data_IF_548783534772
#
_entry.id   IF_548783534772
#
_cell.length_a   1.000
_cell.length_b   1.000
_cell.length_c   1.000
_cell.angle_alpha   90.00
_cell.angle_beta   90.00
_cell.angle_gamma   90.00
#
_symmetry.space_group_name_H-M   'P 1'
#
loop_
_entity.id
_entity.type
_entity.pdbx_description
1 polymer ?
#
# COMPACT_ATOMS: atom_id res chain seq x y z
N UNK A 1 -14.76 9.92 -0.69
CA UNK A 1 -14.23 8.98 0.34
C UNK A 1 -15.25 8.94 1.62
N UNK A 2 -15.69 8.00 1.55
CA UNK A 2 -16.20 7.39 2.86
C UNK A 2 -14.78 6.63 3.98
N UNK A 3 -14.54 6.70 5.16
CA UNK A 3 -14.17 6.52 6.58
C UNK A 3 -13.14 5.40 6.46
N UNK A 4 -11.57 5.62 6.70
CA UNK A 4 -10.70 5.30 7.19
C UNK A 4 -10.19 4.28 6.78
N UNK A 5 -8.71 3.73 7.14
CA UNK A 5 -8.23 2.54 6.66
C UNK A 5 -8.96 0.97 7.82
N UNK A 6 -8.91 -0.03 7.35
CA UNK A 6 -9.32 -1.26 7.85
C UNK A 6 -8.20 -1.79 8.68
N UNK A 7 -7.30 -0.94 8.28
CA UNK A 7 -5.59 -1.73 8.86
C UNK A 7 -5.66 -0.50 10.29
N UNK A 8 -5.95 -1.13 11.23
CA UNK A 8 -6.04 -0.43 12.77
C UNK A 8 -4.58 0.70 13.10
N UNK A 9 -3.38 0.28 12.64
CA UNK A 9 -2.42 0.95 12.52
C UNK A 9 -2.17 2.42 11.68
N UNK A 10 -2.77 2.04 10.60
CA UNK A 10 -3.09 3.52 9.79
C UNK A 10 -3.67 4.24 9.93
N UNK A 11 -5.18 4.06 10.53
CA UNK A 11 -6.06 4.64 11.14
C UNK A 11 -5.53 5.48 13.29
N UNK A 12 -4.79 4.63 13.96
CA UNK A 12 -4.40 4.78 15.20
C UNK A 12 -3.66 6.17 14.62
N UNK A 13 -2.33 5.98 13.69
CA UNK A 13 -1.87 7.08 13.58
C UNK A 13 -2.54 7.96 12.85
N UNK A 14 -3.31 7.93 11.48
CA UNK A 14 -3.81 9.20 11.09
C UNK A 14 -3.02 8.98 9.70
N UNK A 15 -2.56 7.69 9.15
CA UNK A 15 -1.60 7.68 8.03
C UNK A 15 -2.91 7.30 6.75
N UNK A 16 -3.40 8.81 5.87
CA UNK A 16 -4.05 7.73 4.50
C UNK A 16 -3.23 6.86 4.10
N UNK A 17 -4.66 6.37 3.72
CA UNK A 17 -4.13 4.83 2.74
C UNK A 17 -4.56 5.15 1.41
N UNK A 18 -3.57 4.70 0.21
CA UNK A 18 -3.75 4.15 -0.83
C UNK A 18 -4.45 2.44 -1.33
N UNK A 19 -5.94 2.66 -1.49
CA UNK A 19 -6.36 1.43 -1.52
C UNK A 19 -6.64 1.14 -3.07
N UNK A 20 -6.86 0.15 -3.50
CA UNK A 20 -6.75 -0.68 -4.70
C UNK A 20 -6.63 0.12 -6.30
N UNK A 21 -5.20 0.32 -6.12
CA UNK A 21 -4.07 0.78 -7.43
C UNK A 21 -4.20 -0.55 -8.45
N UNK A 22 -5.11 -0.46 -9.41
CA UNK A 22 -4.71 -1.30 -10.83
C UNK A 22 -4.74 -0.29 -11.70
N UNK A 23 -4.27 -1.08 -12.64
CA UNK A 23 -3.73 -0.92 -13.82
C UNK A 23 -3.83 -1.90 -15.02
N UNK A 24 -4.99 -1.86 -16.20
CA UNK A 24 -5.33 -2.74 -16.58
C UNK A 24 -3.82 -3.34 -17.27
N UNK A 25 -4.21 -4.42 -17.67
CA UNK A 25 -2.51 -5.10 -18.79
C UNK A 25 -2.20 -3.98 -19.79
N UNK A 26 -3.20 -3.47 -20.55
CA UNK A 26 -3.17 -3.23 -21.80
C UNK A 26 -2.46 -1.68 -21.89
N UNK A 27 -2.45 -1.38 -20.54
CA UNK A 27 -2.54 0.25 -20.26
C UNK A 27 -1.09 0.02 -19.43
N UNK A 28 0.04 -1.09 -18.93
CA UNK A 28 0.96 -1.07 -18.54
C UNK A 28 2.20 -0.31 -19.12
N UNK A 29 2.95 0.03 -18.45
CA UNK A 29 4.30 0.40 -19.12
C UNK A 29 4.03 1.85 -19.51
N UNK A 30 3.12 2.54 -19.65
CA UNK A 30 2.66 4.07 -20.14
C UNK A 30 2.55 5.16 -18.97
N UNK A 31 3.34 4.68 -18.05
CA UNK A 31 3.72 5.59 -16.85
C UNK A 31 1.89 5.32 -15.71
N UNK A 32 0.82 5.29 -16.40
CA UNK A 32 -0.19 5.47 -15.96
C UNK A 32 -0.19 5.50 -14.02
N UNK A 33 0.55 3.89 -13.75
CA UNK A 33 0.23 4.31 -11.81
C UNK A 33 1.01 4.90 -11.16
N UNK A 34 2.76 5.54 -12.15
CA UNK A 34 3.27 6.38 -11.25
C UNK A 34 2.16 7.57 -11.70
N UNK A 35 1.92 8.48 -12.81
CA UNK A 35 0.98 8.93 -12.62
C UNK A 35 0.05 9.44 -11.69
N UNK A 36 -0.97 8.28 -11.88
CA UNK A 36 -1.82 8.11 -9.79
C UNK A 36 -0.74 8.30 -8.95
N UNK A 37 -0.28 7.71 -8.73
CA UNK A 37 0.47 7.54 -7.18
C UNK A 37 0.93 8.84 -7.33
N UNK A 38 1.95 9.60 -7.93
CA UNK A 38 2.22 11.55 -7.82
C UNK A 38 0.67 11.87 -7.40
N UNK A 39 -0.01 11.93 -7.91
CA UNK A 39 -1.15 12.61 -7.54
C UNK A 39 -1.70 12.21 -6.26
N UNK A 40 -2.22 10.99 -6.14
CA UNK A 40 -2.48 10.30 -4.44
C UNK A 40 -1.63 10.91 -3.56
N UNK A 41 -0.05 10.59 -3.45
CA UNK A 41 0.89 10.86 -2.65
C UNK A 41 0.66 12.53 -2.37
N UNK A 42 0.52 13.26 -3.39
CA UNK A 42 0.28 14.85 -3.37
C UNK A 42 -0.64 14.99 -2.20
N UNK A 43 -2.10 14.40 -2.64
CA UNK A 43 -3.13 14.59 -1.61
C UNK A 43 -3.06 13.96 -0.52
N UNK A 44 -2.61 12.96 -0.04
CA UNK A 44 -1.85 12.55 0.91
C UNK A 44 -0.95 13.00 2.00
N UNK A 45 -0.03 13.92 1.25
CA UNK A 45 0.82 14.97 2.10
C UNK A 45 0.48 16.16 2.69
N UNK A 46 -0.98 16.42 2.09
CA UNK A 46 -1.91 17.65 2.76
C UNK A 46 -2.19 17.30 4.29
N UNK A 47 -2.35 15.72 4.53
CA UNK A 47 -3.14 15.33 5.54
C UNK A 47 -1.76 14.51 6.57
N UNK A 48 -1.34 13.85 5.94
CA UNK A 48 0.34 13.06 7.20
C UNK A 48 1.46 13.32 6.71
N UNK A 49 2.10 13.88 6.95
CA UNK A 49 3.50 13.37 6.26
C UNK A 49 3.92 11.84 6.28
N UNK A 50 3.27 10.97 6.38
CA UNK A 50 3.77 9.56 5.73
C UNK A 50 2.19 9.13 4.96
N UNK A 51 2.46 7.74 3.96
CA UNK A 51 0.94 7.61 2.93
C UNK A 51 1.50 5.89 3.51
N UNK A 52 0.30 5.10 3.45
CA UNK A 52 0.54 3.79 3.43
C UNK A 52 -0.31 2.96 2.59
N UNK A 53 0.12 1.93 2.51
CA UNK A 53 -0.68 0.87 1.13
C UNK A 53 -0.59 -0.37 1.68
N UNK A 54 -1.65 -1.74 1.14
CA UNK A 54 -1.49 -2.93 1.73
C UNK A 54 -0.91 -3.36 0.13
N UNK A 55 -0.12 -4.37 -0.37
CA UNK A 55 -0.32 -4.93 -1.36
C UNK A 55 -0.14 -6.69 -1.03
N UNK A 56 -0.50 -7.20 -1.99
CA UNK A 56 -0.34 -9.34 -2.01
C UNK A 56 0.57 -9.32 -2.41
N UNK A 57 0.93 -10.77 -2.07
CA UNK A 57 2.22 -11.84 -1.97
C UNK A 57 2.35 -12.78 -3.09
N UNK A 58 1.43 -12.89 -4.24
CA UNK A 58 1.48 -13.19 -5.47
C UNK A 58 2.14 -12.82 -6.14
N UNK A 59 2.27 -13.80 -7.53
CA UNK A 59 2.84 -13.54 -8.37
C UNK A 59 2.02 -12.24 -9.31
N UNK A 60 1.24 -11.96 -9.01
CA UNK A 60 0.03 -10.82 -10.10
C UNK A 60 -0.01 -9.84 -9.17
N UNK A 61 0.62 -9.49 -8.25
CA UNK A 61 1.24 -8.27 -7.06
C UNK A 61 2.47 -7.60 -7.24
N UNK A 62 3.56 -8.77 -8.05
CA UNK A 62 5.32 -8.48 -8.33
C UNK A 62 5.15 -7.04 -9.03
N UNK A 63 4.61 -6.95 -10.35
CA UNK A 63 4.57 -5.12 -11.17
C UNK A 63 4.35 -4.26 -9.98
N UNK A 64 3.17 -4.34 -9.11
CA UNK A 64 2.74 -3.35 -7.87
C UNK A 64 4.19 -3.37 -6.84
N UNK A 65 4.48 -4.55 -6.23
CA UNK A 65 5.78 -4.50 -5.28
C UNK A 65 7.29 -3.71 -5.94
N UNK A 66 7.30 -4.00 -7.20
CA UNK A 66 8.54 -3.44 -7.77
C UNK A 66 8.27 -2.01 -7.81
N UNK A 67 6.92 -1.05 -7.86
CA UNK A 67 6.92 -0.30 -7.96
C UNK A 67 6.84 0.84 -6.79
N UNK A 68 6.26 0.22 -6.01
CA UNK A 68 6.36 0.58 -4.37
C UNK A 68 7.83 0.69 -4.31
N UNK A 69 8.28 -0.59 -3.90
CA UNK A 69 9.33 -0.11 -3.08
C UNK A 69 10.90 0.56 -3.93
N UNK A 70 10.56 1.03 -5.61
CA UNK A 70 10.86 1.92 -6.29
C UNK A 70 11.13 3.23 -5.90
N UNK A 71 9.53 3.57 -5.71
CA UNK A 71 9.23 4.59 -5.29
C UNK A 71 9.53 5.23 -3.49
N UNK A 72 10.00 4.35 -2.89
CA UNK A 72 10.60 4.76 -1.97
C UNK A 72 9.37 3.62 -0.24
N UNK A 73 8.55 3.29 -0.75
CA UNK A 73 7.71 2.46 0.10
C UNK A 73 8.46 1.39 0.78
N UNK A 74 8.42 0.98 1.65
CA UNK A 74 9.17 0.03 2.95
C UNK A 74 8.38 -0.23 3.58
N UNK A 75 7.89 -1.95 3.89
CA UNK A 75 7.53 -2.65 4.91
C UNK A 75 7.51 -1.83 6.21
N UNK A 76 6.33 -1.57 6.76
CA UNK A 76 5.61 -1.15 8.15
C UNK A 76 6.34 -2.11 9.02
N UNK A 77 6.74 -2.97 9.32
CA UNK A 77 7.86 -4.29 9.91
C UNK A 77 6.75 -4.80 10.84
N UNK A 78 5.49 -5.05 10.58
CA UNK A 78 4.55 -5.73 11.46
C UNK A 78 4.22 -6.96 10.46
N UNK A 79 5.18 -7.45 9.58
CA UNK A 79 4.64 -8.64 8.85
C UNK A 79 3.51 -8.85 8.17
N UNK A 80 2.85 -10.25 8.20
CA UNK A 80 1.99 -10.87 7.04
C UNK A 80 0.73 -10.20 7.57
N UNK A 81 0.01 -9.78 7.40
CA UNK A 81 -1.44 -9.58 7.72
C UNK A 81 -2.47 -10.38 6.81
N UNK A 82 -3.38 -10.87 7.35
CA UNK A 82 -4.50 -11.81 6.76
C UNK A 82 -5.84 -11.24 7.28
N UNK A 83 -7.01 -10.27 6.11
CA UNK A 83 -7.95 -9.69 6.15
C UNK A 83 -7.73 -7.94 7.09
N UNK A 84 -6.64 -7.64 7.09
CA UNK A 84 -5.84 -6.50 7.90
C UNK A 84 -5.72 -7.16 9.83
N UNK A 85 -5.88 -8.18 10.10
CA UNK A 85 -5.09 -9.05 11.26
C UNK A 85 -3.69 -9.30 11.27
N UNK A 86 -2.71 -9.04 12.40
CA UNK A 86 -1.72 -9.92 11.84
C UNK A 86 -1.54 -11.73 12.26
N UNK A 87 -0.73 -11.70 11.11
CA UNK A 87 -0.58 -13.34 11.03
C UNK A 87 0.54 -13.98 12.00
N UNK A 88 0.04 -14.66 12.92
CA UNK A 88 1.00 -15.70 13.82
C UNK A 88 2.05 -16.60 13.32
N UNK A 89 3.16 -16.74 13.70
CA UNK A 89 4.33 -17.72 13.58
C UNK A 89 3.88 -19.22 13.53
N UNK A 90 3.75 -19.59 12.74
CA UNK A 90 3.72 -21.25 12.08
C UNK A 90 1.72 -21.57 12.10
N UNK A 91 1.31 -20.02 11.96
CA UNK A 91 -0.15 -19.92 11.56
C UNK A 91 -0.01 -20.16 9.88
N UNK A 92 -0.83 -20.94 9.60
CA UNK A 92 -1.63 -21.23 7.91
C UNK A 92 -2.51 -19.86 7.67
N UNK A 93 -2.40 -19.55 6.74
CA UNK A 93 -3.55 -18.53 5.66
C UNK A 93 -3.64 -18.91 4.34
N UNK A 94 -4.48 -18.48 3.56
CA UNK A 94 -4.54 -18.87 2.35
C UNK A 94 -3.39 -17.77 1.68
N UNK A 95 -2.98 -18.09 0.08
CA UNK A 95 -2.11 -17.13 -0.06
C UNK A 95 -3.31 -16.32 -1.29
N UNK A 96 -3.67 -15.95 -0.76
CA UNK A 96 -5.25 -14.97 -1.27
C UNK A 96 -5.15 -12.90 -1.46
N UNK A 97 -6.33 -13.00 -1.98
CA UNK A 97 -6.35 -11.30 -2.09
C UNK A 97 -6.14 -10.54 -0.17
N UNK A 98 -7.00 -11.24 0.26
CA UNK A 98 -6.19 -11.22 1.89
C UNK A 98 -5.46 -11.14 2.26
N UNK A 99 -4.43 -11.66 1.89
CA UNK A 99 -2.98 -12.13 2.28
C UNK A 99 -1.82 -10.58 1.41
N UNK A 100 -1.76 -9.60 2.62
CA UNK A 100 -0.73 -8.68 1.86
C UNK A 100 0.46 -8.55 3.51
N UNK A 101 0.90 -7.54 2.92
CA UNK A 101 2.53 -7.07 3.52
C UNK A 101 1.68 -5.35 3.30
N UNK A 102 2.07 -4.49 4.63
CA UNK A 102 1.93 -3.10 4.50
C UNK A 102 3.01 -2.50 4.03
N UNK A 103 2.72 -1.25 3.83
CA UNK A 103 3.65 -0.93 2.91
C UNK A 103 3.54 0.90 3.70
N UNK A 104 4.84 1.79 3.80
CA UNK A 104 4.62 3.44 4.35
C UNK A 104 5.65 3.41 3.50
N UNK A 105 5.28 5.34 3.63
CA UNK A 105 6.42 6.03 2.85
C UNK A 105 6.06 7.36 3.49
N UNK A 106 7.34 7.87 3.62
CA UNK A 106 7.60 9.19 4.11
C UNK A 106 7.56 9.92 2.81
N UNK A 107 6.54 11.16 3.22
CA UNK A 107 6.42 11.99 2.07
C UNK A 107 7.10 13.41 2.43
N UNK A 108 7.55 14.18 1.39
CA UNK A 108 8.52 15.13 1.70
C UNK A 108 7.25 16.70 1.46
N UNK A 109 7.37 17.50 2.89
CA UNK A 109 5.90 17.95 2.72
C UNK A 109 6.98 19.57 2.26
N UNK A 110 7.75 19.52 1.53
CA UNK A 110 8.57 20.75 0.78
C UNK A 110 8.86 20.61 -0.72
N UNK A 111 7.79 20.06 -1.39
CA UNK A 111 8.06 19.69 -3.07
C UNK A 111 6.83 20.45 -3.52
#
# INVERSE_FOLDING_TARGET
MKNGSKYPPFTEQCIPEVSDLNVLQRYRRLGVATNLLDYLERIAARRSPTVGLGVGLYADYGAAQRIYVRRGYLPDGRGVMYANQPVSAGRTVALDDNTTLMFTKQLDLDR
#
